data_IF_073456196899
#
_entry.id   IF_073456196899
#
_cell.length_a   1.000
_cell.length_b   1.000
_cell.length_c   1.000
_cell.angle_alpha   90.00
_cell.angle_beta   90.00
_cell.angle_gamma   90.00
#
_symmetry.space_group_name_H-M   'P 1'
#
loop_
_entity.id
_entity.type
_entity.pdbx_description
1 polymer ?
#
# COMPACT_ATOMS: atom_id res chain seq x y z
N UNK A 1 9.55 22.85 -7.17
CA UNK A 1 9.16 21.97 -8.40
C UNK A 1 7.73 21.95 -9.12
N UNK A 2 7.79 22.39 -10.29
CA UNK A 2 6.68 22.13 -10.93
C UNK A 2 6.35 21.35 -12.10
N UNK A 3 5.51 20.51 -11.82
CA UNK A 3 5.56 19.58 -13.67
C UNK A 3 4.14 19.51 -13.89
N UNK A 4 3.88 19.94 -15.03
CA UNK A 4 2.25 18.89 -16.05
C UNK A 4 2.55 18.54 -17.20
N UNK A 5 1.67 17.69 -17.06
CA UNK A 5 1.18 16.03 -17.76
C UNK A 5 3.06 16.04 -18.34
N UNK A 6 3.41 15.27 -16.70
CA UNK A 6 4.54 14.39 -17.08
C UNK A 6 4.18 12.62 -16.33
N UNK A 7 4.73 11.96 -16.66
CA UNK A 7 4.72 10.62 -15.75
C UNK A 7 6.06 10.74 -14.75
N UNK A 8 5.48 9.57 -13.90
CA UNK A 8 6.32 9.61 -12.52
C UNK A 8 8.11 9.33 -12.94
N UNK A 9 7.90 8.12 -14.00
CA UNK A 9 9.34 8.15 -14.57
C UNK A 9 10.06 9.33 -15.28
N UNK A 10 9.41 9.98 -16.14
CA UNK A 10 10.52 11.27 -16.53
C UNK A 10 10.27 12.30 -15.55
N UNK A 11 9.23 12.60 -14.02
CA UNK A 11 9.60 13.23 -13.27
C UNK A 11 10.85 12.83 -12.53
N UNK A 12 11.32 11.55 -12.23
CA UNK A 12 12.56 11.21 -11.32
C UNK A 12 13.43 11.45 -12.31
N UNK A 13 13.79 10.89 -13.64
CA UNK A 13 14.84 11.42 -14.44
C UNK A 13 15.07 12.52 -14.22
N UNK A 14 13.76 13.45 -14.59
CA UNK A 14 14.32 15.08 -14.49
C UNK A 14 14.71 15.50 -12.90
N UNK A 15 14.26 14.89 -12.06
CA UNK A 15 14.88 15.26 -10.49
C UNK A 15 16.27 14.71 -10.60
N UNK A 16 16.44 13.85 -11.08
CA UNK A 16 17.88 12.92 -10.74
C UNK A 16 18.84 13.86 -11.61
N UNK A 17 18.57 14.40 -12.76
CA UNK A 17 19.73 15.07 -13.95
C UNK A 17 19.60 16.36 -13.12
N UNK A 18 18.35 17.36 -12.84
CA UNK A 18 19.19 18.24 -12.12
C UNK A 18 20.00 18.65 -10.88
N UNK A 19 20.11 17.64 -10.54
CA UNK A 19 21.05 16.98 -9.22
C UNK A 19 22.57 16.65 -9.71
N UNK A 20 22.47 16.27 -10.81
CA UNK A 20 23.50 15.65 -11.28
C UNK A 20 23.84 14.03 -11.05
N UNK A 21 22.68 13.31 -10.57
CA UNK A 21 22.91 11.93 -10.06
C UNK A 21 22.37 10.82 -11.33
N UNK A 22 23.35 9.61 -11.15
CA UNK A 22 23.51 8.92 -11.99
C UNK A 22 22.10 8.17 -12.18
N UNK A 23 21.84 7.96 -13.56
CA UNK A 23 20.05 7.14 -13.70
C UNK A 23 20.86 5.87 -14.59
N UNK A 24 19.60 5.01 -13.51
CA UNK A 24 19.92 3.53 -14.03
C UNK A 24 18.86 3.49 -15.50
N UNK A 25 18.21 1.94 -14.87
CA UNK A 25 16.80 1.42 -15.54
C UNK A 25 15.53 2.28 -14.89
N UNK A 26 15.13 3.33 -15.58
CA UNK A 26 13.79 3.62 -15.40
C UNK A 26 12.40 2.95 -16.52
N UNK A 27 12.09 2.26 -15.99
CA UNK A 27 10.41 1.95 -16.82
C UNK A 27 9.46 2.91 -16.63
N UNK A 28 8.93 2.63 -17.94
CA UNK A 28 7.89 3.68 -18.17
C UNK A 28 6.58 3.60 -17.34
N UNK A 29 6.12 4.57 -16.00
CA UNK A 29 4.97 4.56 -15.36
C UNK A 29 3.78 4.37 -16.26
N UNK A 30 3.73 4.60 -17.49
CA UNK A 30 2.56 4.56 -18.11
C UNK A 30 1.16 5.81 -18.15
N UNK A 31 1.59 6.31 -16.68
CA UNK A 31 0.19 7.32 -16.67
C UNK A 31 0.73 8.87 -16.50
N UNK A 32 0.28 9.34 -17.40
CA UNK A 32 0.61 10.62 -17.39
C UNK A 32 -1.02 11.76 -16.02
N UNK A 33 0.53 12.31 -15.28
CA UNK A 33 0.24 13.26 -14.20
C UNK A 33 -0.60 14.44 -14.52
N UNK A 34 -1.75 14.96 -14.47
CA UNK A 34 -1.70 16.10 -14.59
C UNK A 34 -0.71 17.10 -14.52
N UNK A 35 -0.90 17.01 -13.22
CA UNK A 35 -0.08 18.38 -12.59
C UNK A 35 0.36 18.14 -11.24
N UNK A 36 1.54 18.19 -10.69
CA UNK A 36 2.03 18.18 -9.37
C UNK A 36 2.98 19.37 -9.21
N UNK A 37 2.34 20.45 -7.85
CA UNK A 37 2.91 21.36 -7.34
C UNK A 37 3.35 21.15 -6.06
N UNK A 38 4.68 20.97 -6.17
CA UNK A 38 5.41 20.65 -4.57
C UNK A 38 6.42 21.81 -4.59
N UNK A 39 6.02 22.58 -3.44
CA UNK A 39 6.94 23.22 -2.90
C UNK A 39 7.91 23.29 -1.58
N UNK A 40 8.64 23.47 -1.43
CA UNK A 40 9.42 22.78 -0.01
C UNK A 40 9.14 21.54 0.31
N UNK A 41 9.17 20.58 -0.15
CA UNK A 41 9.11 19.31 0.04
C UNK A 41 10.47 18.96 -0.20
N UNK A 42 10.88 17.43 0.09
CA UNK A 42 12.19 16.94 -0.34
C UNK A 42 12.23 15.80 -1.23
N UNK A 43 13.03 15.89 -2.24
CA UNK A 43 12.90 15.67 -4.02
C UNK A 43 12.56 14.28 -3.52
N UNK A 44 12.63 13.34 -2.68
CA UNK A 44 12.13 11.96 -2.50
C UNK A 44 10.47 11.71 -2.53
N UNK A 45 9.98 12.79 -1.30
CA UNK A 45 8.19 12.89 -1.06
C UNK A 45 8.05 13.41 -2.29
N UNK A 46 8.87 14.40 -3.05
CA UNK A 46 7.94 14.25 -4.64
C UNK A 46 8.24 13.57 -5.51
N UNK A 47 9.16 12.95 -5.41
CA UNK A 47 9.34 11.04 -6.20
C UNK A 47 8.14 10.12 -5.49
N UNK A 48 7.68 10.31 -4.44
CA UNK A 48 6.73 9.25 -4.13
C UNK A 48 5.59 9.71 -3.71
N UNK A 49 4.85 11.10 -4.22
CA UNK A 49 3.85 11.82 -4.38
C UNK A 49 3.59 11.57 -6.01
N UNK A 50 4.48 11.20 -6.46
CA UNK A 50 4.69 11.06 -8.18
C UNK A 50 4.02 9.83 -8.67
N UNK A 51 4.46 8.41 -7.49
CA UNK A 51 4.65 6.83 -7.34
C UNK A 51 3.47 6.86 -6.73
N UNK A 52 2.52 7.64 -6.12
CA UNK A 52 1.47 6.98 -5.40
C UNK A 52 0.47 7.33 -6.11
N UNK A 53 0.39 8.95 -7.39
CA UNK A 53 -0.63 8.77 -8.26
C UNK A 53 -0.36 7.81 -9.06
N UNK A 54 0.66 7.64 -9.39
CA UNK A 54 0.86 6.55 -10.57
C UNK A 54 0.18 4.94 -9.84
N UNK A 55 0.13 5.33 -9.06
CA UNK A 55 -0.49 3.60 -8.05
C UNK A 55 -2.06 3.71 -8.32
N UNK A 56 -2.97 5.14 -8.07
CA UNK A 56 -3.93 5.24 -7.07
C UNK A 56 -4.83 4.56 -8.79
N UNK A 57 -3.90 5.25 -10.07
CA UNK A 57 -5.02 5.18 -11.66
C UNK A 57 -4.37 4.13 -12.12
N UNK A 58 -3.24 3.56 -12.16
CA UNK A 58 -2.59 2.40 -12.56
C UNK A 58 -3.36 0.78 -11.90
N UNK A 59 -3.14 1.02 -11.12
CA UNK A 59 -2.82 -0.10 -10.08
C UNK A 59 -1.46 -0.74 -10.04
N UNK A 60 -0.59 0.06 -10.03
CA UNK A 60 0.53 -0.70 -11.13
C UNK A 60 1.18 0.07 -9.78
N UNK A 61 2.21 -1.11 -8.77
CA UNK A 61 3.17 -0.68 -7.92
C UNK A 61 4.92 -0.55 -8.63
N UNK A 62 5.62 0.20 -8.51
CA UNK A 62 6.76 0.42 -8.29
C UNK A 62 7.47 0.81 -7.21
N UNK A 63 8.99 0.14 -7.80
CA UNK A 63 10.08 -0.41 -6.66
C UNK A 63 11.13 1.16 -7.43
N UNK A 64 11.65 2.18 -6.25
CA UNK A 64 12.53 3.24 -6.89
C UNK A 64 13.78 2.55 -5.89
N UNK A 65 14.86 2.47 -6.40
CA UNK A 65 15.97 2.20 -5.35
C UNK A 65 16.99 2.26 -6.03
N UNK A 66 18.23 2.10 -5.39
CA UNK A 66 19.32 2.61 -6.10
C UNK A 66 20.27 1.30 -6.32
N UNK A 67 21.20 1.35 -7.71
CA UNK A 67 21.58 0.02 -8.10
C UNK A 67 23.14 0.50 -8.25
N UNK A 68 24.30 0.27 -7.65
CA UNK A 68 25.67 0.65 -7.34
C UNK A 68 26.11 2.44 -7.93
N UNK A 69 24.99 2.98 -6.45
CA UNK A 69 25.30 4.59 -7.35
C UNK A 69 24.05 5.17 -8.26
N UNK A 70 23.62 4.22 -8.91
CA UNK A 70 22.51 4.55 -10.01
C UNK A 70 20.77 4.83 -9.91
N UNK A 71 20.34 5.32 -9.59
CA UNK A 71 19.09 5.59 -9.85
C UNK A 71 17.93 4.67 -10.42
N UNK A 72 17.22 3.61 -9.86
CA UNK A 72 16.35 2.88 -10.41
C UNK A 72 14.89 2.77 -10.61
N UNK A 73 14.31 1.97 -11.18
CA UNK A 73 12.78 1.99 -11.06
C UNK A 73 12.09 1.04 -12.13
N UNK A 74 11.60 0.08 -11.13
CA UNK A 74 10.94 -0.94 -11.78
C UNK A 74 9.72 -1.41 -11.31
N UNK A 75 8.27 -1.85 -12.15
CA UNK A 75 7.65 -1.83 -11.83
C UNK A 75 7.63 -3.49 -10.97
N UNK A 76 6.90 -4.15 -9.73
CA UNK A 76 7.13 -5.08 -9.21
C UNK A 76 6.97 -6.34 -9.64
N UNK A 77 6.17 -6.15 -10.36
CA UNK A 77 5.97 -7.75 -11.59
C UNK A 77 7.04 -8.10 -12.58
N UNK A 78 7.58 -6.87 -13.06
CA UNK A 78 8.91 -6.87 -13.62
C UNK A 78 10.11 -7.90 -12.78
N UNK A 79 10.03 -8.00 -11.58
CA UNK A 79 10.91 -7.91 -9.98
C UNK A 79 10.81 -9.38 -9.74
N UNK A 80 9.24 -10.10 -10.19
CA UNK A 80 9.01 -11.60 -10.31
C UNK A 80 10.24 -12.49 -10.60
N UNK A 81 10.80 -13.38 -9.93
CA UNK A 81 11.68 -14.13 -10.22
C UNK A 81 11.25 -15.91 -9.82
N UNK A 82 11.63 -16.71 -10.57
CA UNK A 82 10.82 -18.42 -10.73
C UNK A 82 11.95 -18.49 -9.84
N UNK A 83 11.73 -18.38 -8.68
CA UNK A 83 12.55 -19.16 -6.90
C UNK A 83 11.88 -20.25 -6.21
N UNK A 84 12.20 -21.63 -6.53
CA UNK A 84 11.55 -22.48 -5.37
C UNK A 84 12.25 -22.58 -4.12
N UNK A 85 11.35 -22.11 -3.71
CA UNK A 85 12.30 -22.77 -1.57
C UNK A 85 11.66 -23.66 -1.26
N UNK A 86 12.56 -24.73 -0.59
CA UNK A 86 12.29 -26.08 -0.16
C UNK A 86 13.35 -26.28 0.85
N UNK A 87 12.94 -26.53 2.13
CA UNK A 87 13.41 -26.92 3.23
C UNK A 87 15.06 -27.78 3.11
N UNK A 88 15.23 -28.25 1.84
CA UNK A 88 16.54 -29.48 1.72
C UNK A 88 17.57 -28.82 1.44
N UNK A 89 16.94 -27.42 0.85
CA UNK A 89 18.12 -27.02 -0.65
C UNK A 89 18.53 -25.26 0.21
N UNK A 90 17.30 -23.91 -0.17
CA UNK A 90 17.69 -23.33 -0.07
C UNK A 90 17.24 -22.67 1.47
N UNK A 91 16.16 -23.01 1.98
CA UNK A 91 15.84 -22.43 2.94
C UNK A 91 16.91 -22.45 4.28
N UNK A 92 17.15 -21.82 5.03
CA UNK A 92 17.26 -21.63 6.35
C UNK A 92 16.68 -21.43 7.56
N UNK A 93 17.30 -21.31 9.03
CA UNK A 93 15.96 -21.34 9.85
C UNK A 93 15.29 -19.77 9.48
N UNK A 94 14.09 -20.52 9.68
CA UNK A 94 12.69 -19.70 9.99
C UNK A 94 11.63 -20.02 11.03
N UNK A 95 11.35 -18.58 11.73
CA UNK A 95 10.49 -18.54 12.46
C UNK A 95 9.08 -18.35 11.88
N UNK A 96 8.12 -18.75 12.51
CA UNK A 96 6.59 -18.60 11.81
C UNK A 96 6.32 -18.28 13.22
N UNK A 97 5.23 -17.33 13.43
CA UNK A 97 4.12 -17.08 14.14
C UNK A 97 2.72 -16.48 13.30
N UNK A 98 2.01 -17.07 13.76
CA UNK A 98 0.66 -17.19 13.64
C UNK A 98 0.04 -16.97 14.89
N UNK A 99 -0.93 -15.86 15.24
CA UNK A 99 -1.53 -15.27 16.76
C UNK A 99 -2.71 -15.02 16.24
N UNK A 100 -3.59 -15.25 17.06
CA UNK A 100 -5.13 -14.48 17.14
C UNK A 100 -5.50 -13.74 17.79
N UNK A 101 -4.33 -13.23 18.86
CA UNK A 101 -4.73 -12.69 20.30
C UNK A 101 -4.90 -11.30 19.97
N UNK A 102 -4.40 -10.98 18.97
CA UNK A 102 -4.46 -9.21 18.43
C UNK A 102 -5.77 -9.17 17.25
N UNK A 103 -7.01 -8.88 16.93
CA UNK A 103 -7.60 -7.83 16.35
C UNK A 103 -8.19 -8.96 15.42
N UNK A 104 -8.80 -10.79 16.01
CA UNK A 104 -9.24 -11.41 14.71
C UNK A 104 -10.33 -11.62 15.88
N UNK A 105 -11.88 -11.27 14.81
CA UNK A 105 -13.20 -11.04 15.27
C UNK A 105 -13.64 -12.23 14.38
N UNK A 106 -14.56 -12.85 14.72
CA UNK A 106 -15.43 -13.85 14.07
C UNK A 106 -17.10 -13.45 14.09
N UNK A 107 -17.47 -12.35 14.88
CA UNK A 107 -18.87 -11.72 14.95
C UNK A 107 -18.40 -10.40 15.13
N UNK A 108 -18.45 -9.50 14.56
CA UNK A 108 -18.97 -7.56 14.54
C UNK A 108 -20.30 -7.34 15.08
N UNK A 109 -20.34 -6.18 15.74
CA UNK A 109 -21.54 -5.83 16.68
C UNK A 109 -21.05 -4.59 16.61
N UNK A 110 -22.30 -3.71 15.84
CA UNK A 110 -21.87 -2.38 15.86
C UNK A 110 -23.27 -1.55 15.96
N UNK A 111 -23.25 -0.83 16.74
CA UNK A 111 -24.48 -0.43 17.23
C UNK A 111 -24.62 1.07 16.76
N UNK A 112 -25.42 2.20 16.66
CA UNK A 112 -25.68 3.60 16.12
C UNK A 112 -26.97 3.56 17.07
N UNK A 113 -26.77 4.86 17.72
CA UNK A 113 -27.95 5.37 18.20
C UNK A 113 -28.39 6.50 17.16
N UNK A 114 -29.86 6.69 17.28
CA UNK A 114 -30.31 7.16 16.09
C UNK A 114 -30.88 8.02 17.05
N UNK A 115 -30.75 9.51 17.24
CA UNK A 115 -31.12 10.66 18.23
C UNK A 115 -32.43 11.32 17.64
N UNK A 116 -32.75 11.17 16.49
CA UNK A 116 -33.69 11.74 15.83
C UNK A 116 -35.31 10.84 16.20
N UNK A 117 -35.33 9.83 15.91
CA UNK A 117 -36.22 8.22 16.67
C UNK A 117 -35.85 7.72 17.91
N UNK A 118 -35.02 8.28 18.88
CA UNK A 118 -35.16 7.39 20.02
C UNK A 118 -34.66 6.14 19.83
N UNK A 119 -34.32 6.07 19.07
CA UNK A 119 -34.06 4.32 19.05
C UNK A 119 -32.47 3.84 18.75
N UNK A 120 -32.17 2.65 19.13
CA UNK A 120 -30.57 2.17 19.06
C UNK A 120 -30.81 1.28 18.04
N UNK A 121 -30.75 1.40 16.98
CA UNK A 121 -29.86 0.19 15.97
C UNK A 121 -28.68 -0.34 15.64
N UNK A 122 -28.96 -2.00 15.66
CA UNK A 122 -27.75 -3.02 15.93
C UNK A 122 -27.48 -3.53 14.74
N UNK A 123 -26.40 -3.52 13.87
CA UNK A 123 -26.02 -4.44 13.10
C UNK A 123 -24.72 -5.26 13.51
N UNK A 124 -24.99 -6.44 13.42
CA UNK A 124 -24.61 -7.92 13.52
C UNK A 124 -23.92 -8.51 12.19
N UNK A 125 -22.73 -8.93 11.93
CA UNK A 125 -21.81 -9.81 11.00
C UNK A 125 -21.10 -10.52 11.52
N UNK A 126 -21.73 -12.49 11.38
CA UNK A 126 -20.95 -13.31 11.94
C UNK A 126 -20.59 -14.17 10.91
N UNK A 127 -19.66 -15.26 11.16
CA UNK A 127 -19.18 -16.24 10.88
C UNK A 127 -19.41 -17.47 11.58
N UNK A 128 -20.72 -18.29 11.29
CA UNK A 128 -20.55 -19.31 12.15
C UNK A 128 -19.78 -21.05 11.66
N UNK A 129 -19.19 -20.89 11.12
CA UNK A 129 -18.34 -21.70 10.82
C UNK A 129 -17.00 -21.24 11.62
N UNK A 130 -16.22 -20.48 11.59
CA UNK A 130 -15.29 -19.61 12.31
C UNK A 130 -15.88 -20.09 13.57
N UNK A 131 -16.94 -19.37 14.22
CA UNK A 131 -17.43 -19.62 15.67
C UNK A 131 -17.37 -21.05 16.34
N UNK A 132 -17.87 -22.04 15.45
CA UNK A 132 -18.22 -23.21 15.60
C UNK A 132 -16.40 -23.76 15.70
N UNK A 133 -15.29 -23.52 14.86
CA UNK A 133 -14.36 -23.70 15.38
C UNK A 133 -13.36 -22.99 16.50
N UNK A 134 -13.51 -21.38 16.95
CA UNK A 134 -12.67 -21.15 17.38
C UNK A 134 -13.57 -20.20 18.72
N UNK A 135 -14.94 -20.74 19.14
CA UNK A 135 -15.29 -20.08 19.91
C UNK A 135 -16.26 -18.65 19.47
N UNK A 136 -16.95 -17.67 20.13
CA UNK A 136 -17.15 -16.65 19.44
C UNK A 136 -16.17 -15.78 20.33
N UNK A 137 -15.73 -14.42 19.09
CA UNK A 137 -14.41 -13.74 19.00
C UNK A 137 -15.30 -12.45 18.87
N UNK A 138 -15.86 -11.58 19.74
CA UNK A 138 -16.96 -10.64 19.54
C UNK A 138 -16.10 -9.04 19.32
N UNK A 139 -16.38 -8.19 17.98
CA UNK A 139 -16.24 -7.02 17.92
C UNK A 139 -16.91 -5.89 18.78
N UNK A 140 -16.99 -5.44 19.51
CA UNK A 140 -18.12 -4.29 19.24
C UNK A 140 -17.82 -3.03 19.46
N UNK A 141 -18.56 -1.81 18.98
CA UNK A 141 -18.51 -0.59 18.48
C UNK A 141 -19.72 0.12 18.94
N UNK A 142 -19.62 1.00 19.61
CA UNK A 142 -20.86 2.31 19.34
C UNK A 142 -20.73 3.40 18.38
N UNK A 143 -20.66 3.58 17.63
CA UNK A 143 -20.42 4.42 16.47
C UNK A 143 -21.78 5.79 16.62
N UNK A 144 -21.27 7.35 16.78
CA UNK A 144 -21.98 8.36 16.61
C UNK A 144 -22.92 8.49 14.97
N UNK A 145 -23.78 9.61 15.25
CA UNK A 145 -24.02 9.54 13.99
C UNK A 145 -23.50 11.25 13.48
N UNK A 146 -23.25 10.68 12.20
CA UNK A 146 -22.61 11.70 11.16
C UNK A 146 -23.73 11.59 9.84
#
# INVERSE_FOLDING_TARGET
YFFTNKKASQIISQIANDIGLKVGTIEDTKYVIPSILESDKKLLDIIYSSLEKTLVNTKQTYTFYDDFGALCLKNINNMRERTVISDDSNLGDYDWKNSIESDTYNRVKIVRENKEEMRTDVFIAQDSKNIAKWGRLQYYKKVDEK
#
